data_IF_204715503030
#
_entry.id   IF_204715503030
#
_cell.length_a   1.000
_cell.length_b   1.000
_cell.length_c   1.000
_cell.angle_alpha   90.00
_cell.angle_beta   90.00
_cell.angle_gamma   90.00
#
_symmetry.space_group_name_H-M   'P 1'
#
loop_
_entity.id
_entity.type
_entity.pdbx_description
1 polymer ?
#
# COMPACT_ATOMS: atom_id res chain seq x y z
N UNK A 1 -21.26 -28.61 -25.44
CA UNK A 1 -19.84 -28.13 -25.31
C UNK A 1 -19.42 -26.83 -24.60
N UNK A 2 -18.13 -26.52 -23.74
CA UNK A 2 -18.09 -25.52 -23.34
C UNK A 2 -17.37 -25.79 -22.12
N UNK A 3 -15.77 -26.21 -21.97
CA UNK A 3 -15.03 -25.52 -21.12
C UNK A 3 -13.32 -26.24 -21.65
N UNK A 4 -13.08 -26.01 -22.51
CA UNK A 4 -11.97 -26.86 -23.33
C UNK A 4 -11.18 -25.34 -23.21
N UNK A 5 -10.80 -24.44 -22.22
CA UNK A 5 -9.55 -23.78 -22.09
C UNK A 5 -8.96 -24.05 -21.33
N UNK A 6 -7.77 -24.48 -21.85
CA UNK A 6 -6.26 -25.25 -21.37
C UNK A 6 -6.31 -24.29 -20.44
N UNK A 7 -6.44 -24.80 -18.52
CA UNK A 7 -6.05 -24.50 -18.00
C UNK A 7 -4.90 -24.45 -17.18
N UNK A 8 -4.00 -23.37 -17.40
CA UNK A 8 -2.62 -23.38 -16.40
C UNK A 8 -2.59 -23.46 -14.58
N UNK A 9 -1.36 -23.85 -14.93
CA UNK A 9 -1.04 -24.43 -13.29
C UNK A 9 0.00 -23.48 -12.54
N UNK A 10 -0.25 -21.70 -12.75
CA UNK A 10 0.52 -20.94 -12.87
C UNK A 10 1.50 -20.84 -11.24
N UNK A 11 3.27 -20.82 -11.70
CA UNK A 11 3.67 -20.28 -10.39
C UNK A 11 4.59 -19.58 -10.92
N UNK A 12 5.59 -18.86 -9.88
CA UNK A 12 6.66 -17.84 -9.77
C UNK A 12 8.13 -18.52 -9.25
N UNK A 13 8.98 -18.01 -10.17
CA UNK A 13 10.27 -18.41 -9.61
C UNK A 13 11.14 -17.34 -8.99
N UNK A 14 11.40 -16.79 -8.12
CA UNK A 14 11.71 -16.04 -7.58
C UNK A 14 13.51 -15.91 -7.32
N UNK A 15 14.03 -15.47 -8.24
CA UNK A 15 15.55 -15.72 -8.19
C UNK A 15 16.34 -13.79 -8.08
N UNK A 16 17.36 -14.05 -6.84
CA UNK A 16 18.28 -13.19 -6.56
C UNK A 16 19.89 -13.51 -5.88
N UNK A 17 20.57 -12.81 -6.65
CA UNK A 17 22.03 -13.48 -6.68
C UNK A 17 21.56 -15.17 -6.93
N UNK A 18 22.52 -16.22 -6.08
CA UNK A 18 22.62 -17.79 -6.50
C UNK A 18 21.29 -18.38 -5.65
N UNK A 19 20.15 -17.30 -5.11
CA UNK A 19 19.14 -17.59 -4.50
C UNK A 19 17.61 -17.91 -5.05
N UNK A 20 17.23 -19.23 -5.10
CA UNK A 20 15.98 -19.34 -5.96
C UNK A 20 15.09 -20.14 -5.06
N UNK A 21 14.06 -19.03 -5.10
CA UNK A 21 12.77 -19.80 -4.18
C UNK A 21 11.58 -19.76 -5.17
N UNK A 22 10.60 -20.11 -5.12
CA UNK A 22 9.37 -20.55 -6.00
C UNK A 22 7.83 -20.57 -5.30
N UNK A 23 7.03 -20.18 -5.42
CA UNK A 23 6.00 -20.06 -5.02
C UNK A 23 5.25 -21.70 -4.78
N UNK A 24 3.86 -22.06 -4.20
CA UNK A 24 3.16 -23.07 -4.89
C UNK A 24 2.42 -22.53 -6.04
N UNK A 25 2.34 -23.90 -6.49
CA UNK A 25 1.50 -23.75 -7.69
C UNK A 25 -0.11 -23.55 -7.67
N UNK A 26 -0.63 -22.77 -8.71
CA UNK A 26 -1.94 -22.32 -8.42
C UNK A 26 -2.77 -23.07 -9.67
N UNK A 27 -3.77 -23.67 -9.10
CA UNK A 27 -3.96 -25.07 -10.42
C UNK A 27 -4.60 -24.51 -11.03
N UNK A 28 -5.08 -24.99 -12.12
CA UNK A 28 -6.23 -24.61 -13.15
C UNK A 28 -6.99 -23.09 -12.83
N UNK A 29 -6.07 -21.85 -13.03
CA UNK A 29 -6.07 -20.56 -12.92
C UNK A 29 -5.44 -19.19 -14.17
N UNK A 30 -6.13 -18.71 -14.45
CA UNK A 30 -5.28 -17.79 -15.79
C UNK A 30 -5.38 -16.13 -14.36
N UNK A 31 -5.64 -16.36 -13.63
CA UNK A 31 -5.98 -15.63 -12.06
C UNK A 31 -4.89 -15.61 -11.19
N UNK A 32 -3.52 -16.35 -10.69
CA UNK A 32 -3.25 -16.78 -9.93
C UNK A 32 -2.98 -15.47 -8.49
N UNK A 33 -3.26 -16.31 -7.24
CA UNK A 33 -3.04 -15.57 -6.23
C UNK A 33 -2.12 -16.30 -5.05
N UNK A 34 -1.24 -15.51 -4.93
CA UNK A 34 0.32 -16.86 -4.46
C UNK A 34 0.01 -15.92 -2.69
N UNK A 35 0.05 -14.51 -2.60
CA UNK A 35 0.05 -14.20 -1.47
C UNK A 35 1.43 -14.56 -0.83
N UNK A 36 2.23 -15.36 -1.22
CA UNK A 36 3.43 -16.17 -0.49
C UNK A 36 5.04 -14.53 -0.15
N UNK A 37 4.99 -15.19 1.11
CA UNK A 37 6.21 -14.17 1.52
C UNK A 37 7.37 -15.02 1.28
N UNK A 38 8.31 -13.95 0.72
CA UNK A 38 10.20 -14.53 0.55
C UNK A 38 10.71 -13.69 1.38
N UNK A 39 11.97 -14.10 1.48
CA UNK A 39 12.99 -13.36 2.40
C UNK A 39 14.56 -13.66 1.69
N UNK A 40 14.95 -12.86 1.20
CA UNK A 40 16.63 -12.82 0.61
C UNK A 40 17.32 -11.98 1.39
N UNK A 41 18.64 -12.34 2.25
CA UNK A 41 19.45 -11.77 2.79
C UNK A 41 20.19 -10.62 1.35
N UNK A 42 20.26 -8.95 1.31
CA UNK A 42 20.62 -8.24 0.86
C UNK A 42 22.17 -7.93 1.61
N UNK A 43 23.08 -7.73 0.67
CA UNK A 43 24.89 -6.74 0.87
C UNK A 43 24.35 -5.41 0.34
N UNK A 44 25.60 -4.83 0.98
CA UNK A 44 25.44 -3.79 0.46
C UNK A 44 26.13 -3.53 -1.13
N UNK A 45 26.52 -4.46 -1.45
CA UNK A 45 26.78 -4.51 -3.23
C UNK A 45 25.47 -4.92 -3.94
N UNK A 46 24.42 -5.60 -3.07
CA UNK A 46 23.11 -6.08 -3.95
C UNK A 46 22.36 -5.07 -3.66
N UNK A 47 22.83 -3.93 -2.39
CA UNK A 47 21.71 -2.97 -2.91
C UNK A 47 21.85 -1.85 -4.24
N UNK A 48 22.80 -1.89 -4.21
CA UNK A 48 23.60 -0.80 -5.70
C UNK A 48 23.27 -1.80 -6.92
N UNK A 49 23.69 -3.16 -7.03
CA UNK A 49 23.39 -3.80 -8.17
C UNK A 49 22.58 -5.07 -8.34
N UNK A 50 22.20 -5.50 -7.34
CA UNK A 50 21.43 -6.42 -7.02
C UNK A 50 20.07 -6.19 -8.03
N UNK A 51 19.59 -7.64 -8.49
CA UNK A 51 18.45 -7.76 -9.51
C UNK A 51 17.36 -9.02 -8.71
N UNK A 52 16.26 -8.66 -8.49
CA UNK A 52 15.25 -9.15 -8.14
C UNK A 52 14.69 -9.50 -9.51
N UNK A 53 14.64 -10.91 -9.85
CA UNK A 53 14.31 -11.53 -11.30
C UNK A 53 13.18 -12.33 -10.97
N UNK A 54 11.51 -12.55 -11.86
CA UNK A 54 10.87 -13.20 -11.34
C UNK A 54 10.57 -13.87 -12.55
N UNK A 55 10.16 -14.95 -12.46
CA UNK A 55 9.28 -15.87 -13.90
C UNK A 55 8.42 -16.81 -13.33
N UNK A 56 7.64 -16.59 -14.15
CA UNK A 56 6.44 -16.81 -14.40
C UNK A 56 6.31 -18.67 -15.13
N UNK A 57 5.70 -19.20 -14.93
CA UNK A 57 6.10 -20.53 -15.38
C UNK A 57 4.29 -21.46 -14.88
N UNK A 58 4.06 -21.66 -16.16
CA UNK A 58 3.04 -23.25 -16.61
C UNK A 58 3.30 -24.74 -15.91
N UNK A 59 2.55 -25.17 -14.47
CA UNK A 59 3.23 -26.48 -14.33
C UNK A 59 2.52 -27.27 -15.41
N UNK A 60 3.35 -28.05 -16.11
CA UNK A 60 2.88 -29.15 -16.98
C UNK A 60 2.92 -30.31 -16.23
N UNK A 61 1.98 -31.64 -16.38
CA UNK A 61 2.09 -32.93 -15.65
C UNK A 61 2.91 -33.67 -16.09
N UNK A 62 3.02 -33.66 -17.79
CA UNK A 62 4.02 -34.42 -18.75
C UNK A 62 4.77 -33.19 -19.00
N UNK A 63 5.78 -32.71 -18.81
CA UNK A 63 7.09 -32.35 -19.79
C UNK A 63 7.67 -31.26 -19.21
N UNK A 64 8.46 -30.50 -20.12
CA UNK A 64 9.10 -29.46 -19.50
C UNK A 64 8.05 -28.11 -19.22
N UNK A 65 8.25 -27.33 -18.02
CA UNK A 65 7.18 -26.04 -17.34
C UNK A 65 7.55 -25.09 -18.70
N UNK A 66 6.32 -25.01 -19.23
CA UNK A 66 6.21 -23.41 -20.10
C UNK A 66 6.44 -22.21 -19.32
N UNK A 67 7.39 -21.34 -19.94
CA UNK A 67 7.31 -19.55 -19.31
C UNK A 67 6.21 -19.19 -19.81
N UNK A 68 5.83 -18.55 -19.18
CA UNK A 68 4.75 -17.42 -18.90
C UNK A 68 5.23 -15.91 -18.90
N UNK A 69 6.27 -15.68 -18.51
CA UNK A 69 7.20 -14.06 -18.72
C UNK A 69 8.07 -14.20 -17.35
N UNK A 70 8.88 -12.96 -17.87
CA UNK A 70 9.82 -12.35 -16.90
C UNK A 70 9.66 -11.04 -16.58
N UNK A 71 10.00 -10.97 -15.26
CA UNK A 71 9.66 -9.51 -14.81
C UNK A 71 11.50 -9.07 -13.79
N UNK A 72 12.17 -8.54 -13.99
CA UNK A 72 13.90 -7.82 -13.23
C UNK A 72 13.49 -6.87 -12.32
N UNK A 73 13.45 -6.34 -11.32
CA UNK A 73 13.42 -5.47 -10.74
C UNK A 73 14.37 -5.20 -9.85
N UNK A 74 15.32 -3.71 -9.83
CA UNK A 74 16.72 -3.24 -9.77
C UNK A 74 16.28 -3.21 -7.94
N UNK A 75 17.29 -3.97 -7.54
CA UNK A 75 17.11 -3.27 -5.67
C UNK A 75 17.13 -1.59 -5.39
N UNK A 76 18.21 -1.50 -6.49
CA UNK A 76 18.47 0.43 -5.88
C UNK A 76 17.27 1.32 -6.07
N UNK A 77 16.69 0.48 -7.24
CA UNK A 77 15.07 1.42 -7.60
C UNK A 77 14.11 1.59 -6.67
N UNK A 78 13.90 0.93 -5.56
CA UNK A 78 13.23 0.26 -4.69
C UNK A 78 13.44 1.40 -3.09
N UNK A 79 12.54 1.99 -2.51
CA UNK A 79 12.34 2.43 -1.52
C UNK A 79 13.18 1.63 -0.47
N UNK A 80 13.51 1.93 0.15
CA UNK A 80 14.05 1.97 1.79
C UNK A 80 12.99 2.04 2.91
N UNK A 81 12.74 0.97 3.78
CA UNK A 81 11.87 1.15 5.01
C UNK A 81 10.26 1.70 4.51
N UNK A 82 10.27 1.29 3.55
CA UNK A 82 8.79 1.54 2.71
C UNK A 82 8.30 0.50 1.67
N UNK A 83 6.94 -0.15 1.92
CA UNK A 83 6.31 -0.82 0.98
C UNK A 83 6.33 -0.18 -0.46
N UNK A 84 6.89 -1.08 -1.13
CA UNK A 84 7.05 -1.19 -2.67
C UNK A 84 5.53 -1.64 -3.29
N UNK A 85 4.53 -1.37 -4.08
CA UNK A 85 3.93 -2.22 -4.40
C UNK A 85 3.05 -1.88 -5.98
N UNK A 86 3.11 -2.49 -6.90
CA UNK A 86 2.82 -2.66 -8.20
C UNK A 86 2.70 -3.23 -8.92
N UNK A 87 1.89 -3.20 -10.15
CA UNK A 87 1.46 -4.17 -11.12
C UNK A 87 2.73 -4.11 -12.23
N UNK A 88 3.18 -5.23 -12.68
CA UNK A 88 4.33 -4.99 -14.05
C UNK A 88 3.92 -5.88 -14.96
N UNK A 89 4.15 -5.31 -16.35
CA UNK A 89 3.79 -6.20 -17.60
C UNK A 89 4.93 -7.06 -17.77
N UNK A 90 5.52 -7.96 -18.32
CA UNK A 90 6.47 -9.13 -18.83
C UNK A 90 7.37 -8.44 -19.52
N UNK A 91 8.41 -8.05 -19.36
CA UNK A 91 9.33 -7.40 -20.42
C UNK A 91 9.67 -8.53 -21.96
N UNK A 92 9.50 -9.47 -21.55
CA UNK A 92 9.99 -10.26 -23.20
C UNK A 92 8.11 -9.21 -24.35
N UNK A 93 7.63 -8.76 -24.07
CA UNK A 93 6.67 -8.13 -24.59
C UNK A 93 5.77 -9.46 -25.19
N UNK A 94 5.93 -10.63 -25.37
CA UNK A 94 5.49 -11.36 -26.12
C UNK A 94 4.49 -12.26 -24.85
N UNK A 95 4.56 -12.47 -23.93
CA UNK A 95 3.55 -12.93 -23.25
C UNK A 95 2.88 -11.90 -22.68
N UNK A 96 1.06 -12.27 -22.51
CA UNK A 96 -0.06 -11.55 -22.14
C UNK A 96 0.18 -11.63 -20.18
N UNK A 97 -0.07 -11.02 -19.69
CA UNK A 97 -0.31 -10.88 -18.12
C UNK A 97 0.55 -9.92 -18.04
N UNK A 98 0.34 -9.51 -16.75
CA UNK A 98 1.18 -8.85 -15.24
C UNK A 98 1.26 -9.54 -14.35
N UNK A 99 1.85 -8.96 -13.46
CA UNK A 99 2.36 -9.29 -11.96
C UNK A 99 2.34 -8.24 -10.81
N UNK A 100 1.54 -8.50 -9.84
CA UNK A 100 1.75 -7.42 -9.05
C UNK A 100 2.34 -8.14 -7.75
N UNK A 101 3.50 -6.95 -7.25
CA UNK A 101 4.61 -7.56 -6.50
C UNK A 101 4.42 -6.48 -5.38
N UNK A 102 4.76 -7.26 -4.35
CA UNK A 102 5.23 -6.16 -2.75
C UNK A 102 6.40 -6.51 -2.62
N UNK A 103 7.14 -5.50 -2.60
CA UNK A 103 8.48 -5.69 -1.78
C UNK A 103 8.75 -4.53 -0.57
N UNK A 104 9.84 -5.53 -0.11
CA UNK A 104 9.95 -4.26 1.25
C UNK A 104 11.44 -4.39 1.73
N UNK A 105 12.34 -3.37 1.95
CA UNK A 105 13.90 -3.86 2.42
C UNK A 105 13.71 -3.09 3.66
N UNK A 106 14.14 -3.97 4.35
CA UNK A 106 15.00 -3.78 5.82
C UNK A 106 16.71 -3.89 5.76
N UNK A 107 16.80 -2.75 5.81
CA UNK A 107 18.35 -2.61 6.07
C UNK A 107 18.45 -2.59 7.89
N UNK A 108 19.46 -3.14 8.39
CA UNK A 108 20.18 -2.85 9.75
C UNK A 108 19.99 -1.06 10.12
N UNK A 109 19.58 -0.70 10.69
CA UNK A 109 19.36 0.63 11.47
C UNK A 109 20.91 0.94 11.52
N UNK A 110 20.65 2.21 10.82
CA UNK A 110 22.70 2.92 10.56
C UNK A 110 22.91 2.49 12.04
N UNK A 111 23.89 2.28 12.66
CA UNK A 111 24.53 2.44 13.97
C UNK A 111 24.37 3.37 14.45
N UNK A 112 23.18 3.36 15.84
CA UNK A 112 22.78 4.56 16.35
C UNK A 112 24.21 5.08 16.53
N UNK A 113 24.53 6.89 16.53
CA UNK A 113 25.15 7.26 17.10
C UNK A 113 25.31 6.70 19.08
N UNK A 114 26.60 6.43 19.24
CA UNK A 114 26.47 5.19 20.64
C UNK A 114 25.65 6.55 21.28
N UNK A 115 24.11 6.23 22.07
CA UNK A 115 23.63 6.44 23.23
C UNK A 115 24.61 7.54 23.81
N UNK A 116 25.18 8.29 24.16
CA UNK A 116 25.73 9.38 24.81
C UNK A 116 24.66 9.95 25.76
N UNK A 117 24.85 9.30 26.87
CA UNK A 117 23.59 9.60 27.99
C UNK A 117 23.38 10.93 28.46
N UNK A 118 22.45 11.28 27.56
CA UNK A 118 22.45 12.75 27.74
C UNK A 118 22.46 12.79 29.18
N UNK A 119 23.25 13.59 29.94
CA UNK A 119 23.01 14.18 31.15
C UNK A 119 21.83 15.00 31.14
N UNK A 120 21.15 14.48 31.99
CA UNK A 120 19.70 15.26 32.12
C UNK A 120 19.58 16.57 32.03
N UNK A 121 19.43 17.10 31.15
CA UNK A 121 19.21 18.08 30.78
C UNK A 121 17.45 19.15 30.91
N UNK A 122 16.83 19.45 32.26
CA UNK A 122 15.73 19.52 32.08
C UNK A 122 15.26 20.70 30.38
N UNK A 123 14.20 20.25 30.15
CA UNK A 123 12.72 21.36 29.65
C UNK A 123 13.36 21.68 28.33
N UNK A 124 12.85 21.33 27.32
CA UNK A 124 12.46 22.22 26.04
C UNK A 124 11.99 21.27 24.86
N UNK A 125 10.98 21.97 24.55
CA UNK A 125 10.51 20.96 23.49
C UNK A 125 10.92 21.36 22.66
N UNK A 126 11.23 20.57 20.96
CA UNK A 126 12.23 21.13 20.00
C UNK A 126 11.06 22.06 19.44
N UNK A 127 12.00 22.70 18.66
CA UNK A 127 11.75 23.80 17.51
C UNK A 127 10.65 23.25 16.57
N UNK A 128 11.07 21.65 16.03
CA UNK A 128 9.73 21.05 15.46
C UNK A 128 8.74 20.99 16.12
N UNK A 129 8.70 20.46 17.55
CA UNK A 129 7.61 19.58 18.25
C UNK A 129 6.81 20.97 18.77
N UNK A 130 7.10 22.32 18.58
CA UNK A 130 6.63 23.50 18.84
C UNK A 130 5.74 23.65 17.75
N UNK A 131 6.15 23.99 16.49
CA UNK A 131 5.48 24.21 15.37
C UNK A 131 4.28 23.32 14.85
N UNK A 132 4.53 22.03 15.30
CA UNK A 132 3.64 20.95 14.78
C UNK A 132 2.24 21.40 16.10
N UNK A 133 2.93 21.76 16.70
CA UNK A 133 1.89 21.74 18.45
C UNK A 133 0.85 23.01 17.82
N UNK A 134 1.27 24.44 17.67
CA UNK A 134 1.38 25.14 17.18
C UNK A 134 -0.11 25.26 15.64
N UNK A 135 0.28 24.35 14.69
CA UNK A 135 -0.26 24.31 13.51
C UNK A 135 -1.66 23.00 13.88
N UNK A 136 -1.60 22.11 14.80
CA UNK A 136 -2.64 21.77 15.26
C UNK A 136 -3.45 22.54 16.26
N UNK A 137 -2.97 23.08 16.86
CA UNK A 137 -3.90 24.09 17.52
C UNK A 137 -4.84 25.23 17.09
N UNK A 138 -4.08 25.59 15.88
CA UNK A 138 -4.63 26.14 14.68
C UNK A 138 -6.00 25.68 14.02
N UNK A 139 -5.50 24.57 13.25
CA UNK A 139 -6.77 24.17 12.71
C UNK A 139 -7.86 23.43 13.30
N UNK A 140 -7.82 23.07 15.07
CA UNK A 140 -8.63 22.80 15.83
C UNK A 140 -9.50 23.77 16.16
N UNK A 141 -8.86 24.95 15.99
CA UNK A 141 -9.66 26.51 16.30
C UNK A 141 -10.85 26.61 14.80
N UNK A 142 -10.58 26.44 13.92
CA UNK A 142 -10.99 26.29 12.44
C UNK A 142 -12.32 25.55 12.83
N UNK A 143 -11.16 24.43 12.89
CA UNK A 143 -12.91 23.45 12.89
C UNK A 143 -14.27 23.64 13.81
N UNK A 144 -13.44 24.04 14.76
CA UNK A 144 -14.59 24.35 15.83
C UNK A 144 -15.11 25.71 15.39
N UNK A 145 -14.64 26.83 15.04
CA UNK A 145 -15.35 28.33 14.73
C UNK A 145 -16.29 27.67 12.98
N UNK A 146 -16.16 26.71 12.56
CA UNK A 146 -16.62 25.96 11.38
C UNK A 146 -18.65 25.14 11.62
N UNK A 147 -18.08 24.38 12.67
CA UNK A 147 -18.76 23.58 13.70
C UNK A 147 -19.96 24.76 14.03
N UNK A 148 -19.35 25.61 14.71
CA UNK A 148 -20.37 26.37 15.78
C UNK A 148 -21.31 27.24 14.65
N UNK A 149 -20.82 27.45 13.36
CA UNK A 149 -21.50 28.21 12.74
C UNK A 149 -22.37 27.30 11.70
N UNK A 150 -22.23 26.04 11.51
CA UNK A 150 -23.28 25.17 10.84
C UNK A 150 -24.36 24.96 11.76
N UNK A 151 -24.19 25.02 13.18
CA UNK A 151 -24.99 24.38 14.45
C UNK A 151 -25.70 26.09 14.39
N UNK A 152 -25.36 27.21 14.28
CA UNK A 152 -26.31 28.15 14.53
C UNK A 152 -26.86 28.45 12.80
N UNK A 153 -26.47 27.80 12.10
CA UNK A 153 -27.12 28.21 10.90
C UNK A 153 -28.79 26.96 10.83
N UNK A 154 -28.00 25.61 11.59
CA UNK A 154 -29.21 24.80 11.98
C UNK A 154 -30.37 25.45 12.72
N UNK A 155 -29.92 26.22 14.18
CA UNK A 155 -30.57 26.31 14.73
C UNK A 155 -31.45 27.06 14.43
N UNK A 156 -31.18 28.43 13.39
CA UNK A 156 -32.03 29.20 12.67
C UNK A 156 -33.08 28.40 11.92
N UNK A 157 -32.62 27.52 10.89
CA UNK A 157 -33.74 26.91 10.10
C UNK A 157 -34.82 26.40 11.13
N UNK A 158 -34.47 25.53 12.52
CA UNK A 158 -35.34 24.75 13.12
C UNK A 158 -36.17 25.73 13.35
N UNK A 159 -35.73 27.25 13.76
CA UNK A 159 -36.85 27.93 14.44
C UNK A 159 -37.51 28.42 13.68
N UNK A 160 -36.69 29.03 12.61
CA UNK A 160 -38.01 29.46 11.02
C UNK A 160 -38.93 28.33 10.35
N UNK A 161 -38.43 26.96 10.79
CA UNK A 161 -39.79 25.73 10.56
C UNK A 161 -40.71 25.65 11.24
N UNK A 162 -40.44 25.85 13.08
CA UNK A 162 -41.21 26.08 14.25
C UNK A 162 -42.24 27.01 14.35
N UNK A 163 -41.51 28.39 13.54
CA UNK A 163 -42.51 29.32 13.62
C UNK A 163 -43.35 29.00 13.00
N UNK A 164 -43.45 28.71 11.89
CA UNK A 164 -44.77 28.16 10.62
C UNK A 164 -45.52 27.43 10.86
N UNK A 165 -45.44 26.61 11.60
CA UNK A 165 -45.71 25.45 12.41
C UNK A 165 -47.13 26.11 13.29
N UNK A 166 -46.71 27.01 14.25
CA UNK A 166 -47.44 27.84 15.46
C UNK A 166 -48.24 28.83 14.45
N UNK A 167 -48.33 29.39 12.88
CA UNK A 167 -49.18 30.24 12.72
C UNK A 167 -50.12 29.43 11.57
N UNK A 168 -50.56 27.95 11.57
CA UNK A 168 -51.57 27.85 10.70
C UNK A 168 -52.59 26.94 11.47
N UNK A 169 -53.31 27.64 12.38
CA UNK A 169 -54.75 26.84 12.61
C UNK A 169 -55.81 27.91 11.53
N UNK A 170 -56.34 27.00 11.13
CA UNK A 170 -57.47 27.11 10.19
C UNK A 170 -57.44 27.38 9.24
N UNK A 171 -58.31 26.95 8.04
CA UNK A 171 -59.16 27.38 7.12
C UNK A 171 -59.90 26.16 6.82
N UNK A 172 -61.16 26.30 6.85
CA UNK A 172 -62.23 25.23 6.49
C UNK A 172 -63.01 25.32 5.26
N UNK A 173 -63.64 24.59 4.59
CA UNK A 173 -64.59 24.18 3.59
C UNK A 173 -64.41 24.33 2.45
N UNK A 174 -64.99 23.18 1.41
CA UNK A 174 -65.70 22.99 0.37
C UNK A 174 -65.63 21.43 0.75
#
# INVERSE_FOLDING_TARGET
AMDDGKSSDPFVVVQFGALTKKTSVQKKTINPVWNEKMQFPITEDDRRNGVLVFQCFDKDVMGDDDEMGRLSVRVQDLPVWQSYRAWHAWEDGEHAGELEIEVFIVEDEPPQPPKVKAKHHPGGKSVLQQAEEKQRRAAKREQRAAEAELNRKEEGYKEAARSKINKGSELAVK
#
